data_IF_551275530980
#
_entry.id   IF_551275530980
#
_cell.length_a   1.000
_cell.length_b   1.000
_cell.length_c   1.000
_cell.angle_alpha   90.00
_cell.angle_beta   90.00
_cell.angle_gamma   90.00
#
_symmetry.space_group_name_H-M   'P 1'
#
loop_
_entity.id
_entity.type
_entity.pdbx_description
1 polymer ?
#
# COMPACT_ATOMS: atom_id res chain seq x y z
N UNK A 1 23.31 -3.47 10.39
CA UNK A 1 21.74 -2.88 10.45
C UNK A 1 21.41 -2.71 9.22
N UNK A 2 19.95 -3.47 9.19
CA UNK A 2 19.58 -3.81 8.18
C UNK A 2 18.19 -2.85 8.09
N UNK A 3 18.72 -1.19 7.68
CA UNK A 3 17.58 -0.15 8.03
C UNK A 3 17.35 0.74 6.86
N UNK A 4 18.67 0.20 5.63
CA UNK A 4 18.25 1.30 4.59
C UNK A 4 17.39 0.74 3.53
N UNK A 5 17.48 -0.52 3.35
CA UNK A 5 17.47 -1.33 2.02
C UNK A 5 15.75 -1.41 1.80
N UNK A 6 15.45 -1.72 3.38
CA UNK A 6 13.84 -1.90 3.45
C UNK A 6 13.22 -0.49 3.45
N UNK A 7 13.47 0.73 3.36
CA UNK A 7 13.15 2.13 3.66
C UNK A 7 13.45 2.46 2.17
N UNK A 8 13.74 1.66 1.18
CA UNK A 8 14.22 2.46 -0.17
C UNK A 8 13.69 1.69 -0.90
N UNK A 9 13.20 0.04 -0.50
CA UNK A 9 12.33 -0.78 -0.84
C UNK A 9 10.88 -0.79 -1.03
N UNK A 10 10.29 0.17 0.58
CA UNK A 10 9.00 0.71 0.99
C UNK A 10 8.39 1.89 -0.31
N UNK A 11 9.50 2.85 0.00
CA UNK A 11 9.67 4.01 -0.76
C UNK A 11 9.52 3.80 -2.20
N UNK A 12 10.35 3.33 -2.71
CA UNK A 12 9.83 2.56 -3.80
C UNK A 12 8.12 1.96 -4.71
N UNK A 13 8.14 1.07 -3.67
CA UNK A 13 6.94 0.38 -3.98
C UNK A 13 5.80 1.26 -3.53
N UNK A 14 6.00 2.08 -2.34
CA UNK A 14 5.36 2.97 -2.58
C UNK A 14 4.67 3.94 -3.62
N UNK A 15 5.85 4.79 -4.23
CA UNK A 15 6.00 5.22 -5.42
C UNK A 15 4.79 4.86 -6.79
N UNK A 16 4.93 3.28 -6.55
CA UNK A 16 4.15 2.64 -7.52
C UNK A 16 2.60 2.40 -7.18
N UNK A 17 1.97 2.64 -5.93
CA UNK A 17 0.81 3.04 -5.19
C UNK A 17 0.35 4.09 -5.32
N UNK A 18 1.23 5.38 -4.83
CA UNK A 18 0.94 6.53 -5.33
C UNK A 18 0.27 6.63 -6.28
N UNK A 19 0.84 6.33 -7.39
CA UNK A 19 0.42 6.89 -8.92
C UNK A 19 -1.18 6.62 -9.30
N UNK A 20 -1.68 5.79 -8.45
CA UNK A 20 -2.93 5.29 -8.34
C UNK A 20 -3.29 5.84 -7.36
N UNK A 21 -2.80 6.50 -6.06
CA UNK A 21 -4.12 7.08 -4.98
C UNK A 21 -4.56 8.57 -5.44
N UNK A 22 -4.57 9.09 -6.92
CA UNK A 22 -5.43 9.73 -7.37
C UNK A 22 -6.66 9.74 -7.77
N UNK A 23 -6.54 8.01 -8.51
CA UNK A 23 -7.69 7.12 -8.85
C UNK A 23 -8.37 6.36 -7.43
N UNK A 24 -7.86 6.14 -6.58
CA UNK A 24 -8.20 5.01 -5.36
C UNK A 24 -8.30 6.27 -4.54
N UNK A 25 -8.95 5.77 -3.19
CA UNK A 25 -8.66 5.94 -1.81
C UNK A 25 -7.77 5.65 -1.00
N UNK A 26 -6.84 6.90 -0.65
CA UNK A 26 -5.59 6.47 0.37
C UNK A 26 -6.48 6.31 1.86
N UNK A 27 -6.16 5.21 2.20
CA UNK A 27 -6.26 4.83 3.74
C UNK A 27 -5.73 4.85 4.82
N UNK A 28 -4.40 4.56 4.16
CA UNK A 28 -3.63 4.91 5.48
C UNK A 28 -2.33 5.06 4.53
N UNK A 29 -1.66 6.39 4.85
CA UNK A 29 -0.40 7.04 4.70
C UNK A 29 0.98 7.14 6.03
N UNK A 30 0.94 5.88 6.31
CA UNK A 30 2.75 6.19 7.19
C UNK A 30 3.76 5.51 6.68
N UNK A 31 5.33 6.06 7.84
CA UNK A 31 6.42 5.49 6.45
C UNK A 31 6.33 4.10 6.71
N UNK A 32 6.08 3.36 7.63
CA UNK A 32 6.12 1.74 7.46
C UNK A 32 4.32 0.94 6.88
N UNK A 33 3.60 1.69 6.81
CA UNK A 33 2.39 1.28 6.53
C UNK A 33 1.46 1.86 5.47
N UNK A 34 1.61 1.71 4.12
CA UNK A 34 0.83 2.30 2.82
C UNK A 34 -0.40 1.56 2.20
N UNK A 35 -1.62 1.43 2.33
CA UNK A 35 -2.78 0.99 2.03
C UNK A 35 -3.64 1.90 1.28
N UNK A 36 -4.42 1.34 0.01
CA UNK A 36 -4.76 1.73 -1.11
C UNK A 36 -6.31 1.23 -1.24
N UNK A 37 -7.85 1.60 -0.78
CA UNK A 37 -8.51 0.87 -1.22
C UNK A 37 -9.10 1.75 -2.80
N UNK A 38 -9.68 0.72 -3.36
CA UNK A 38 -11.09 1.23 -4.83
C UNK A 38 -11.99 1.81 -4.16
N UNK A 39 -12.31 3.04 -5.25
CA UNK A 39 -13.99 3.66 -4.88
C UNK A 39 -14.95 2.65 -4.91
N UNK A 40 -14.56 1.47 -5.53
CA UNK A 40 -15.49 0.78 -5.98
C UNK A 40 -16.47 -0.23 -4.53
N UNK A 41 -17.47 0.43 -3.53
CA UNK A 41 -18.26 0.26 -2.92
C UNK A 41 -18.57 -1.37 -3.12
N UNK A 42 -18.24 -2.67 -2.32
CA UNK A 42 -18.81 -3.55 -2.41
C UNK A 42 -19.91 -4.14 -1.68
N UNK A 43 -21.13 -5.31 -2.15
CA UNK A 43 -21.91 -5.23 -1.50
C UNK A 43 -22.03 -5.24 0.12
N UNK A 44 -20.71 -5.32 1.03
CA UNK A 44 -20.65 -4.87 2.49
C UNK A 44 -20.44 -3.70 2.49
N UNK A 45 -20.78 -2.62 2.10
CA UNK A 45 -20.35 -1.32 2.07
C UNK A 45 -18.61 -0.82 2.57
N UNK A 46 -18.18 -1.92 1.90
CA UNK A 46 -16.88 -1.45 2.50
C UNK A 46 -16.37 -1.75 1.07
N UNK A 47 -14.85 -0.78 0.60
CA UNK A 47 -14.01 -0.36 -0.39
C UNK A 47 -13.54 -1.17 -0.23
N UNK A 48 -13.56 -1.97 -2.04
CA UNK A 48 -12.73 -3.22 -2.41
C UNK A 48 -11.00 -2.98 -2.22
N UNK A 49 -10.12 -3.67 -1.32
CA UNK A 49 -9.04 -3.07 -1.33
C UNK A 49 -8.24 -3.39 -2.45
N UNK A 50 -7.30 -2.70 -2.97
CA UNK A 50 -6.53 -2.40 -4.03
C UNK A 50 -4.89 -3.34 -4.18
N UNK A 51 -4.11 -2.42 -2.93
CA UNK A 51 -3.31 -3.16 -2.18
C UNK A 51 -2.38 -2.22 -1.22
N UNK A 52 -1.88 -2.44 -0.60
CA UNK A 52 -0.84 -1.85 0.33
C UNK A 52 0.86 -2.86 0.49
N UNK A 53 1.68 -1.28 0.81
CA UNK A 53 2.85 -1.63 1.42
C UNK A 53 3.36 -1.86 2.38
N UNK A 54 3.86 -2.85 3.29
CA UNK A 54 3.96 -2.38 4.41
C UNK A 54 5.49 -3.45 4.91
N UNK A 55 5.77 -2.58 5.94
CA UNK A 55 7.14 -2.88 6.35
C UNK A 55 7.28 -3.48 7.82
N UNK A 56 7.80 -4.80 8.30
CA UNK A 56 8.05 -5.48 8.95
C UNK A 56 9.32 -5.32 9.39
N UNK A 57 9.41 -6.63 10.53
CA UNK A 57 11.09 -6.14 11.68
C UNK A 57 11.94 -7.04 10.68
N UNK A 58 12.13 -7.22 9.87
CA UNK A 58 13.05 -7.97 9.12
C UNK A 58 12.15 -8.27 7.21
N UNK A 59 11.52 -7.69 6.82
CA UNK A 59 10.44 -7.60 5.45
C UNK A 59 9.83 -6.71 5.07
N UNK A 60 9.93 -6.22 3.76
CA UNK A 60 8.63 -5.64 3.05
C UNK A 60 7.90 -6.53 2.49
N UNK A 61 6.19 -6.64 2.50
CA UNK A 61 5.08 -7.08 2.50
C UNK A 61 4.60 -6.09 1.22
N UNK A 62 4.45 -6.64 0.51
CA UNK A 62 3.53 -5.81 -0.60
C UNK A 62 2.24 -6.86 -1.53
N UNK A 63 1.22 -6.20 -1.24
CA UNK A 63 -0.30 -6.89 -1.47
C UNK A 63 -1.20 -6.13 -2.64
N UNK A 64 -0.76 -6.91 -3.72
CA UNK A 64 -1.59 -6.34 -4.58
C UNK A 64 -3.36 -7.19 -5.12
N UNK A 65 -4.11 -6.63 -5.34
CA UNK A 65 -5.19 -7.26 -5.62
C UNK A 65 -5.20 -7.47 -7.17
N UNK A 66 -5.77 -8.36 -8.04
CA UNK A 66 -5.60 -8.24 -8.88
C UNK A 66 -6.87 -8.28 -9.24
N UNK A 67 -7.64 -7.12 -10.17
CA UNK A 67 -8.86 -6.54 -10.28
C UNK A 67 -9.15 -7.04 -11.58
#
# INVERSE_FOLDING_TARGET
MPTDDFQITFQALKSILERYAPQLKVVSDKPANYYLDTHRIMKNEKPMFFGAVHTGKAYVSFHLMPV
#
